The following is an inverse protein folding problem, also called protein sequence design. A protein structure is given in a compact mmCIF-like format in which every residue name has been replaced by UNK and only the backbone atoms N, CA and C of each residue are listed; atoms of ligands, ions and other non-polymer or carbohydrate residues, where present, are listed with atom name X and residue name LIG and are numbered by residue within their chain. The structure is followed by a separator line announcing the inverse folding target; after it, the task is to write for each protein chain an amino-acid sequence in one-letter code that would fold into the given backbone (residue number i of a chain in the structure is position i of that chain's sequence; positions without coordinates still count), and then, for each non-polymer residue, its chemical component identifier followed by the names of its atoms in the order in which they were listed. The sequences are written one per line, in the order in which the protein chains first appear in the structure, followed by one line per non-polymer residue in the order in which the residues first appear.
data_IF_266918457904
#
_entry.id   IF_266918457904
#
_cell.length_a   1.000
_cell.length_b   1.000
_cell.length_c   1.000
_cell.angle_alpha   90.00
_cell.angle_beta   90.00
_cell.angle_gamma   90.00
#
_symmetry.space_group_name_H-M   'P 1'
#
loop_
_entity.id
_entity.type
_entity.pdbx_description
1 polymer ?
#
# COMPACT_ATOMS: atom_id res chain seq x y z
N UNK A 1 21.46 -6.11 -50.72
CA UNK A 1 22.71 -6.86 -49.74
C UNK A 1 21.90 -6.76 -48.59
N UNK A 2 20.79 -8.35 -48.52
CA UNK A 2 19.85 -8.33 -47.60
C UNK A 2 20.56 -8.43 -46.04
N UNK A 3 20.81 -7.87 -45.14
CA UNK A 3 21.18 -8.04 -43.65
C UNK A 3 20.17 -8.92 -43.47
N UNK A 4 20.62 -10.22 -42.75
CA UNK A 4 19.69 -11.08 -42.18
C UNK A 4 19.20 -10.90 -41.33
N UNK A 5 17.93 -10.61 -40.38
CA UNK A 5 17.55 -10.46 -39.21
C UNK A 5 18.29 -10.95 -38.01
N UNK A 6 19.05 -11.97 -38.63
CA UNK A 6 20.00 -12.23 -37.38
C UNK A 6 21.51 -11.35 -36.82
N UNK A 7 21.73 -10.79 -38.41
CA UNK A 7 22.92 -9.97 -37.86
C UNK A 7 22.83 -8.54 -36.93
N UNK A 8 22.20 -8.20 -36.40
CA UNK A 8 21.86 -7.15 -35.46
C UNK A 8 22.30 -7.88 -33.89
N UNK A 9 23.70 -7.31 -33.79
CA UNK A 9 24.38 -7.09 -32.20
C UNK A 9 23.43 -6.61 -31.67
N UNK A 10 22.72 -7.50 -30.86
CA UNK A 10 21.66 -7.34 -29.42
C UNK A 10 22.50 -7.14 -28.43
N UNK A 11 23.20 -5.42 -27.85
CA UNK A 11 23.71 -5.35 -26.65
C UNK A 11 22.18 -6.02 -25.57
N UNK A 12 22.89 -6.91 -25.28
CA UNK A 12 22.12 -8.08 -23.68
C UNK A 12 22.84 -6.86 -22.58
N UNK A 13 23.84 -6.66 -22.57
CA UNK A 13 24.17 -5.70 -21.16
C UNK A 13 23.34 -5.07 -20.70
N UNK A 14 23.00 -4.22 -22.13
CA UNK A 14 21.89 -3.13 -22.20
C UNK A 14 20.66 -3.63 -21.78
N UNK A 15 20.11 -4.66 -22.11
CA UNK A 15 18.61 -4.98 -22.28
C UNK A 15 18.45 -5.38 -20.68
N UNK A 16 19.69 -5.98 -20.05
CA UNK A 16 18.73 -7.10 -19.30
C UNK A 16 20.06 -6.20 -17.94
N UNK A 17 19.22 -4.99 -17.61
CA UNK A 17 20.28 -4.42 -16.54
C UNK A 17 18.87 -4.30 -15.87
N UNK A 18 19.23 -4.82 -13.87
CA UNK A 18 18.19 -4.35 -12.66
C UNK A 18 18.03 -2.64 -13.10
N UNK A 19 16.40 -2.61 -12.40
CA UNK A 19 16.31 -1.23 -12.23
C UNK A 19 16.94 -0.26 -11.15
N UNK A 20 16.91 0.79 -11.46
CA UNK A 20 17.69 1.61 -10.35
C UNK A 20 16.51 1.88 -9.25
N UNK A 21 15.31 1.14 -8.85
CA UNK A 21 14.90 1.55 -8.05
C UNK A 21 15.19 1.29 -6.69
N UNK A 22 15.44 -0.32 -6.69
CA UNK A 22 15.89 -0.81 -4.99
C UNK A 22 17.36 -0.14 -4.72
N UNK A 23 18.33 0.06 -6.06
CA UNK A 23 19.05 0.53 -5.93
C UNK A 23 19.43 2.13 -4.95
N UNK A 24 18.36 2.88 -5.50
CA UNK A 24 18.20 4.28 -4.74
C UNK A 24 17.23 4.05 -3.74
N UNK A 25 16.44 2.83 -3.38
CA UNK A 25 15.80 3.38 -1.67
C UNK A 25 17.06 2.62 -1.08
N UNK A 26 17.49 1.69 -1.76
CA UNK A 26 18.97 1.24 -0.36
C UNK A 26 19.82 2.20 -0.06
N UNK A 27 20.36 3.14 -0.80
CA UNK A 27 21.00 4.24 -1.04
C UNK A 27 20.28 5.44 -0.17
N UNK A 28 19.25 5.40 -0.38
CA UNK A 28 18.26 6.44 1.17
C UNK A 28 18.01 6.06 2.26
N UNK A 29 17.83 4.51 2.31
CA UNK A 29 17.62 3.77 3.77
C UNK A 29 19.11 4.30 4.32
N UNK A 30 20.13 3.77 3.72
CA UNK A 30 21.60 4.02 4.63
C UNK A 30 21.67 5.11 5.21
N UNK A 31 20.80 6.22 3.89
CA UNK A 31 21.32 7.88 4.61
C UNK A 31 20.79 7.99 5.62
N UNK A 32 19.24 7.68 5.51
CA UNK A 32 18.35 7.96 6.89
C UNK A 32 19.06 7.17 8.06
N UNK A 33 19.32 6.39 7.77
CA UNK A 33 19.82 5.67 9.08
C UNK A 33 21.22 5.99 9.73
N UNK A 34 22.26 7.09 8.83
CA UNK A 34 23.32 7.22 9.00
C UNK A 34 23.10 8.84 9.67
N UNK A 35 22.15 9.75 9.61
CA UNK A 35 21.63 10.77 10.13
C UNK A 35 21.05 10.67 11.18
N UNK A 36 19.93 9.70 11.38
CA UNK A 36 19.18 9.19 12.72
C UNK A 36 20.37 9.11 13.80
N UNK A 37 21.35 7.71 13.16
CA UNK A 37 22.21 7.51 14.26
C UNK A 37 23.58 9.10 14.68
N UNK A 38 23.45 9.91 13.68
CA UNK A 38 24.06 11.20 14.11
C UNK A 38 23.62 12.08 14.83
N UNK A 39 21.88 11.89 14.71
CA UNK A 39 20.87 13.13 15.11
C UNK A 39 19.51 12.47 16.12
N UNK A 40 20.06 11.11 16.67
CA UNK A 40 18.42 10.80 17.02
C UNK A 40 17.79 11.69 18.10
N UNK A 41 16.44 11.73 17.20
CA UNK A 41 15.24 12.31 18.02
C UNK A 41 15.15 11.92 19.77
N UNK A 42 15.50 13.21 19.89
CA UNK A 42 15.06 13.02 22.08
C UNK A 42 13.51 12.64 22.31
N UNK A 43 13.74 12.21 23.52
CA UNK A 43 12.20 11.60 24.11
C UNK A 43 11.38 12.68 24.34
N UNK A 44 11.42 14.08 24.43
CA UNK A 44 10.91 15.38 24.65
C UNK A 44 10.33 15.40 23.21
N UNK A 45 10.83 15.39 22.12
CA UNK A 45 10.47 15.58 20.60
C UNK A 45 9.12 14.64 20.41
N UNK A 46 9.75 13.53 20.69
CA UNK A 46 8.86 12.29 20.20
C UNK A 46 7.52 11.88 21.23
N UNK A 47 8.06 12.56 22.35
CA UNK A 47 6.41 12.87 23.16
C UNK A 47 5.78 13.86 22.57
N UNK A 48 5.69 14.77 21.92
CA UNK A 48 5.35 16.29 21.47
C UNK A 48 4.72 15.54 20.29
N UNK A 49 5.25 14.89 19.16
CA UNK A 49 5.35 14.28 18.10
C UNK A 49 3.57 13.33 18.35
N UNK A 50 4.30 12.57 19.37
CA UNK A 50 2.98 11.31 19.83
C UNK A 50 1.62 12.52 19.68
N UNK A 51 1.94 13.14 20.93
CA UNK A 51 0.42 13.89 21.55
C UNK A 51 -0.22 14.97 19.98
N UNK A 52 0.39 15.46 19.04
CA UNK A 52 -0.12 16.01 17.82
C UNK A 52 -0.84 14.79 17.26
N UNK A 53 0.08 13.51 17.12
CA UNK A 53 -0.12 12.26 16.26
C UNK A 53 -1.93 12.32 16.81
N UNK A 54 -1.69 12.13 17.86
CA UNK A 54 -2.88 11.00 18.71
C UNK A 54 -4.19 12.27 18.46
N UNK A 55 -3.97 14.28 18.64
CA UNK A 55 -4.76 14.69 18.42
C UNK A 55 -5.30 14.82 17.45
N UNK A 56 -4.45 14.79 16.00
CA UNK A 56 -5.10 14.88 14.26
C UNK A 56 -5.88 13.33 14.74
N UNK A 57 -5.62 12.20 14.85
CA UNK A 57 -5.99 11.00 14.48
C UNK A 57 -7.22 10.77 14.99
N UNK A 58 -7.61 11.73 16.68
CA UNK A 58 -9.18 11.86 17.14
C UNK A 58 -10.05 12.72 16.01
N UNK A 59 -9.42 13.94 15.52
CA UNK A 59 -10.09 15.07 14.69
C UNK A 59 -10.37 14.40 13.80
N UNK A 60 -9.72 13.31 12.93
CA UNK A 60 -10.08 12.95 11.69
C UNK A 60 -11.23 11.54 12.07
N UNK A 61 -11.04 10.75 13.30
CA UNK A 61 -11.59 9.83 13.86
C UNK A 61 -13.64 11.08 13.64
N UNK A 62 -13.34 11.60 14.41
CA UNK A 62 -15.01 12.76 15.08
C UNK A 62 -15.41 13.51 13.79
N UNK A 63 -14.61 13.88 12.86
CA UNK A 63 -14.69 14.07 11.40
C UNK A 63 -15.74 13.13 10.12
N UNK A 64 -15.13 11.98 10.28
CA UNK A 64 -15.49 10.90 9.55
C UNK A 64 -16.79 9.92 10.29
N UNK A 65 -16.59 10.28 11.27
CA UNK A 65 -17.76 9.40 12.51
C UNK A 65 -19.39 10.53 11.40
N UNK A 66 -19.07 11.60 12.08
CA UNK A 66 -20.14 12.86 11.82
C UNK A 66 -20.22 12.53 10.19
N UNK A 67 -19.63 12.63 9.25
CA UNK A 67 -19.34 12.11 7.86
C UNK A 67 -20.42 10.86 7.53
N UNK A 68 -20.13 10.01 8.34
CA UNK A 68 -20.99 8.28 8.29
C UNK A 68 -22.05 8.42 8.74
N UNK A 69 -22.51 9.03 10.22
CA UNK A 69 -23.81 9.21 10.66
C UNK A 69 -24.73 10.04 9.62
N UNK A 70 -24.24 11.02 8.71
CA UNK A 70 -25.10 11.79 7.38
C UNK A 70 -25.46 10.42 6.67
N UNK A 71 -24.24 9.55 6.39
CA UNK A 71 -24.60 8.88 5.32
C UNK A 71 -24.96 7.86 5.88
N UNK A 72 -25.10 7.17 6.77
CA UNK A 72 -26.21 6.62 7.49
C UNK A 72 -27.80 6.71 7.08
N UNK A 73 -28.28 7.93 7.62
CA UNK A 73 -29.41 8.77 7.34
C UNK A 73 -29.70 8.26 6.65
N UNK A 74 -28.69 8.67 4.90
CA UNK A 74 -29.52 8.48 4.00
C UNK A 74 -29.98 7.25 3.87
N UNK A 75 -29.42 6.13 3.99
CA UNK A 75 -29.23 4.82 3.52
C UNK A 75 -30.63 4.67 4.37
N UNK A 76 -30.36 4.56 5.79
CA UNK A 76 -31.82 4.20 6.22
C UNK A 76 -33.21 5.26 5.83
N UNK A 77 -32.89 6.09 5.19
CA UNK A 77 -34.11 7.06 4.65
C UNK A 77 -34.82 5.91 3.48
N UNK A 78 -33.77 5.55 2.27
CA UNK A 78 -33.76 4.76 0.99
C UNK A 78 -33.99 3.26 1.54
N UNK A 79 -33.52 3.16 2.55
CA UNK A 79 -33.96 1.56 2.91
C UNK A 79 -35.45 1.78 3.73
N UNK A 80 -36.28 2.72 4.31
CA UNK A 80 -37.98 3.09 4.56
C UNK A 80 -38.27 2.97 3.17
N UNK A 81 -37.97 3.71 2.24
CA UNK A 81 -38.53 3.90 1.27
C UNK A 81 -38.78 2.54 0.08
N UNK A 82 -38.09 2.05 0.21
CA UNK A 82 -37.70 0.57 -0.37
C UNK A 82 -38.69 -0.25 0.54
N UNK A 83 -38.58 -0.14 1.61
CA UNK A 83 -39.32 -1.24 2.51
C UNK A 83 -40.93 -0.89 1.85
N UNK A 84 -41.15 0.16 1.99
CA UNK A 84 -42.25 0.83 1.96
C UNK A 84 -43.08 1.23 0.35
N UNK A 85 -42.26 0.76 -0.74
CA UNK A 85 -42.63 0.57 -2.03
C UNK A 85 -43.65 -0.84 -2.26
N UNK A 86 -44.88 -0.49 -2.87
CA UNK A 86 -44.95 -1.88 -3.48
C UNK A 86 -45.23 -2.18 -4.65
N UNK A 87 -44.44 -3.44 -5.18
CA UNK A 87 -43.98 -4.26 -6.24
C UNK A 87 -45.83 -3.92 -7.17
N UNK A 88 -45.50 -3.78 -8.44
CA UNK A 88 -46.70 -4.06 -8.92
C UNK A 88 -46.40 -5.31 -9.57
N UNK A 89 -46.06 -6.21 -9.92
CA UNK A 89 -45.68 -7.64 -9.96
C UNK A 89 -44.88 -8.43 -9.57
N UNK A 90 -44.76 -9.96 -8.98
CA UNK A 90 -44.52 -10.58 -8.45
C UNK A 90 -42.85 -10.52 -8.89
N UNK A 91 -42.43 -10.25 -10.09
CA UNK A 91 -40.62 -10.35 -10.43
C UNK A 91 -40.68 -9.20 -9.95
N UNK A 92 -41.32 -7.93 -9.60
CA UNK A 92 -41.03 -6.95 -8.92
C UNK A 92 -40.42 -7.21 -7.35
N UNK A 93 -41.09 -7.80 -7.15
CA UNK A 93 -40.91 -8.38 -5.57
C UNK A 93 -39.61 -8.90 -5.45
N UNK A 94 -38.64 -9.98 -6.41
CA UNK A 94 -37.48 -9.92 -5.64
C UNK A 94 -36.19 -8.88 -6.29
N UNK A 95 -36.89 -8.08 -6.85
CA UNK A 95 -36.08 -6.71 -7.38
C UNK A 95 -36.00 -6.21 -5.71
N UNK A 96 -37.23 -5.24 -5.19
CA UNK A 96 -37.37 -5.30 -3.94
C UNK A 96 -36.61 -5.66 -2.89
N UNK A 97 -36.48 -6.87 -2.77
CA UNK A 97 -35.85 -7.82 -2.02
C UNK A 97 -34.07 -7.71 -2.62
N UNK A 98 -34.09 -7.62 -3.50
CA UNK A 98 -32.36 -7.51 -3.93
C UNK A 98 -32.09 -5.84 -3.41
N UNK A 99 -33.21 -4.92 -3.74
CA UNK A 99 -32.61 -3.58 -3.36
C UNK A 99 -32.68 -3.09 -1.36
N UNK A 100 -33.45 -4.09 -1.09
CA UNK A 100 -33.49 -4.23 0.31
C UNK A 100 -32.13 -4.33 0.90
N UNK A 101 -31.47 -5.74 0.27
CA UNK A 101 -30.45 -6.20 0.41
C UNK A 101 -29.17 -5.20 0.58
N UNK A 102 -28.98 -4.50 -0.74
CA UNK A 102 -28.18 -3.94 -0.95
C UNK A 102 -27.77 -2.86 0.26
N UNK A 103 -28.99 -2.24 0.08
CA UNK A 103 -29.03 -1.14 1.26
C UNK A 103 -28.65 -1.83 2.86
N UNK A 104 -28.97 -2.56 3.27
CA UNK A 104 -28.52 -3.18 4.17
C UNK A 104 -26.94 -3.70 4.51
N UNK A 105 -26.79 -3.96 3.35
CA UNK A 105 -25.36 -4.54 3.47
C UNK A 105 -24.24 -3.24 3.10
N UNK A 106 -24.86 -1.91 2.50
CA UNK A 106 -24.39 -0.69 2.26
C UNK A 106 -23.95 -0.14 3.93
N UNK A 107 -25.15 -0.35 4.74
CA UNK A 107 -25.45 0.16 6.18
C UNK A 107 -23.88 -0.62 7.15
N UNK A 108 -23.88 -1.43 6.61
CA UNK A 108 -22.77 -2.69 7.18
C UNK A 108 -21.43 -2.26 7.08
N UNK A 109 -21.10 -1.70 6.14
CA UNK A 109 -19.88 -1.96 5.30
C UNK A 109 -19.48 -0.48 5.55
N UNK A 110 -20.70 0.37 4.84
CA UNK A 110 -20.20 2.34 4.14
C UNK A 110 -19.91 2.96 5.92
N UNK A 111 -20.94 2.20 6.34
CA UNK A 111 -20.65 3.08 7.71
C UNK A 111 -20.52 2.47 9.16
N UNK A 112 -19.45 1.59 8.87
CA UNK A 112 -18.32 1.46 10.08
C UNK A 112 -17.96 2.62 10.64
N UNK A 113 -17.44 2.88 11.89
CA UNK A 113 -16.96 3.73 12.36
C UNK A 113 -15.32 2.55 13.29
N UNK A 114 -14.44 2.82 12.64
CA UNK A 114 -13.17 2.01 13.38
C UNK A 114 -12.74 3.10 14.78
N UNK A 115 -12.55 3.18 15.67
CA UNK A 115 -11.35 4.03 16.16
C UNK A 115 -10.38 3.46 16.36
N UNK A 116 -9.52 4.49 15.64
CA UNK A 116 -7.83 4.25 15.66
C UNK A 116 -7.58 3.51 17.40
N UNK A 117 -6.77 2.25 17.37
CA UNK A 117 -6.16 2.00 17.99
C UNK A 117 -4.53 2.68 18.20
N UNK A 118 -4.54 3.31 19.11
CA UNK A 118 -3.23 3.65 19.46
C UNK A 118 -2.68 3.11 20.52
N UNK A 119 -1.28 2.99 20.13
CA UNK A 119 -0.19 2.66 20.69
C UNK A 119 0.11 3.70 22.03
N UNK A 120 0.55 2.79 23.13
CA UNK A 120 0.82 3.84 24.09
C UNK A 120 2.29 4.84 23.49
N UNK A 121 2.33 5.55 24.53
CA UNK A 121 3.51 6.69 24.33
C UNK A 121 4.69 5.85 24.34
N UNK A 122 4.78 5.19 25.73
CA UNK A 122 5.91 4.46 25.60
C UNK A 122 6.54 3.29 24.42
N UNK A 123 5.42 2.65 24.37
CA UNK A 123 5.75 1.60 22.75
C UNK A 123 5.82 2.53 21.48
N UNK A 124 5.06 3.48 21.19
CA UNK A 124 5.57 4.70 20.44
C UNK A 124 7.10 5.22 20.32
N UNK A 125 7.52 5.95 21.34
CA UNK A 125 8.75 6.19 22.14
C UNK A 125 9.98 5.15 21.43
N UNK A 126 9.67 3.99 22.21
CA UNK A 126 10.31 2.99 22.36
C UNK A 126 10.89 2.25 20.62
N UNK A 127 9.28 2.62 20.10
CA UNK A 127 9.58 2.33 18.61
C UNK A 127 10.57 3.14 17.16
N UNK A 128 10.26 4.40 17.80
CA UNK A 128 11.03 5.41 16.92
C UNK A 128 12.04 5.41 17.05
N UNK A 129 12.77 5.19 18.85
CA UNK A 129 13.99 5.21 18.63
C UNK A 129 14.99 3.40 18.49
N UNK A 130 13.98 2.89 18.30
CA UNK A 130 14.88 1.68 17.60
C UNK A 130 15.06 1.74 16.98
N UNK A 131 15.90 0.99 16.23
CA UNK A 131 17.23 0.82 15.13
C UNK A 131 16.91 0.02 14.37
N UNK A 132 16.42 -0.99 14.71
CA UNK A 132 15.82 -2.11 14.04
C UNK A 132 14.82 -1.91 12.83
N UNK A 133 14.26 -0.78 12.79
CA UNK A 133 13.34 -0.60 11.77
C UNK A 133 14.05 -0.19 10.22
N UNK A 134 15.38 0.62 10.61
CA UNK A 134 16.06 0.98 9.59
C UNK A 134 17.53 -0.30 9.06
N UNK A 135 17.20 -1.52 9.94
CA UNK A 135 18.00 -2.64 9.82
C UNK A 135 17.49 -3.51 8.80
N UNK A 136 16.11 -3.51 8.93
CA UNK A 136 15.37 -4.06 8.12
C UNK A 136 14.91 -3.69 7.13
N UNK A 137 14.59 -2.43 6.74
CA UNK A 137 14.71 -1.40 5.38
C UNK A 137 15.54 -1.53 4.85
N UNK A 138 16.70 -1.67 5.30
CA UNK A 138 17.99 -1.59 4.27
C UNK A 138 18.48 -3.42 4.04
N UNK A 139 18.17 -4.40 4.77
CA UNK A 139 18.48 -5.74 4.37
C UNK A 139 16.92 -6.06 3.26
N UNK A 140 16.01 -5.81 3.69
CA UNK A 140 15.24 -5.43 2.25
C UNK A 140 15.19 -5.14 1.08
N UNK A 141 15.41 -3.82 1.39
CA UNK A 141 16.49 -3.26 -0.13
C UNK A 141 17.42 -4.16 -0.85
N UNK A 142 18.44 -4.35 0.19
CA UNK A 142 19.34 -5.20 -0.35
C UNK A 142 19.00 -6.76 -0.82
N UNK A 143 18.39 -7.23 -0.21
CA UNK A 143 17.90 -8.82 -0.70
C UNK A 143 17.36 -8.51 -1.89
N UNK A 144 16.05 -7.63 -2.37
CA UNK A 144 15.45 -7.37 -3.07
C UNK A 144 16.53 -6.83 -4.32
N UNK A 145 17.29 -6.06 -4.33
CA UNK A 145 18.28 -5.51 -5.30
C UNK A 145 19.14 -6.81 -5.53
N UNK A 146 19.42 -7.78 -4.84
CA UNK A 146 20.36 -8.46 -4.98
C UNK A 146 19.33 -9.71 -6.36
N UNK A 147 18.56 -10.19 -5.82
CA UNK A 147 17.14 -10.82 -6.60
C UNK A 147 16.85 -9.91 -7.85
N UNK A 148 16.90 -9.05 -8.05
CA UNK A 148 16.78 -7.99 -9.12
C UNK A 148 18.14 -8.61 -10.26
N UNK A 149 18.83 -8.38 -9.53
CA UNK A 149 20.61 -8.27 -10.05
C UNK A 149 20.82 -10.16 -10.82
N UNK A 150 20.52 -10.56 -9.33
CA UNK A 150 20.20 -12.07 -10.44
C UNK A 150 19.76 -12.64 -11.11
N UNK A 151 18.20 -12.28 -11.40
CA UNK A 151 17.11 -12.24 -12.23
C UNK A 151 17.54 -12.14 -13.85
N UNK A 152 18.19 -10.33 -13.80
CA UNK A 152 18.56 -10.24 -14.91
C UNK A 152 19.74 -10.72 -16.29
N UNK A 153 20.72 -11.36 -14.69
CA UNK A 153 21.57 -12.06 -15.17
C UNK A 153 21.08 -13.59 -15.54
N UNK A 154 20.57 -14.13 -15.17
CA UNK A 154 19.59 -15.12 -15.62
C UNK A 154 18.96 -14.95 -16.98
N UNK A 155 18.61 -14.61 -16.61
CA UNK A 155 18.21 -13.29 -18.50
C UNK A 155 19.05 -13.75 -19.53
N UNK A 156 19.86 -13.30 -18.90
CA UNK A 156 20.74 -12.79 -19.99
C UNK A 156 21.63 -14.02 -20.48
N UNK A 157 22.02 -14.80 -19.73
CA UNK A 157 22.58 -15.69 -19.87
C UNK A 157 21.74 -17.04 -20.50
N UNK A 158 20.96 -17.18 -20.70
CA UNK A 158 19.53 -17.70 -21.28
C UNK A 158 19.24 -17.21 -22.55
N UNK A 159 19.35 -16.38 -22.72
CA UNK A 159 19.09 -15.27 -24.45
C UNK A 159 20.42 -15.79 -25.30
N UNK A 160 21.89 -15.83 -24.43
CA UNK A 160 23.29 -15.85 -24.80
C UNK A 160 23.25 -17.05 -25.69
N UNK A 161 22.56 -18.50 -24.49
CA UNK A 161 23.08 -20.22 -24.95
C UNK A 161 21.91 -20.02 -25.93
N UNK A 162 20.79 -19.25 -26.27
CA UNK A 162 19.62 -19.78 -27.14
C UNK A 162 20.43 -18.96 -29.13
N UNK A 163 20.88 -17.73 -28.67
CA UNK A 163 21.82 -17.24 -29.83
C UNK A 163 22.93 -18.11 -29.93
N UNK A 164 23.24 -18.48 -28.91
CA UNK A 164 24.97 -19.36 -29.11
C UNK A 164 24.44 -20.70 -30.20
N UNK A 165 23.32 -21.08 -29.76
CA UNK A 165 22.43 -22.28 -30.15
C UNK A 165 22.18 -22.07 -31.81
N UNK A 166 21.48 -21.06 -32.55
CA UNK A 166 21.55 -20.74 -33.17
C UNK A 166 21.98 -20.43 -34.33
N UNK A 167 23.96 -20.19 -34.14
CA UNK A 167 24.98 -20.05 -35.03
C UNK A 167 24.92 -21.25 -35.37
#
# INVERSE_FOLDING_TARGET
INQSPLDMEIDLDKHFQPSDYYKKELERAEKEYKEFLLNPPTVDELSKEYDEMVEKNKKEYLARKEENEQIKARYWDMLSQAQNWAPPTPEHCKLKEFMIKQLEDSLNFDCSNYEPVTESREEYIEYRLSTNRFTREIEHYRESYQKEVNACNERREWVKQLMDSLK
#
